data_IF_080625706128
#
_entry.id   IF_080625706128
#
_cell.length_a   1.000
_cell.length_b   1.000
_cell.length_c   1.000
_cell.angle_alpha   90.00
_cell.angle_beta   90.00
_cell.angle_gamma   90.00
#
_symmetry.space_group_name_H-M   'P 1'
#
loop_
_entity.id
_entity.type
_entity.pdbx_description
1 polymer ?
#
# COMPACT_ATOMS: atom_id res chain seq x y z
N UNK A 1 -8.80 1.55 -21.98
CA UNK A 1 -7.85 1.53 -21.23
C UNK A 1 -7.73 0.35 -20.39
N UNK A 2 -6.08 -0.40 -20.27
CA UNK A 2 -5.87 -1.38 -19.59
C UNK A 2 -6.23 -1.03 -17.80
N UNK A 3 -7.04 -1.81 -16.77
CA UNK A 3 -7.20 -1.62 -15.65
C UNK A 3 -5.84 -1.77 -14.58
N UNK A 4 -4.98 -2.22 -15.69
CA UNK A 4 -3.10 -2.06 -14.99
C UNK A 4 -3.35 -0.42 -15.15
N UNK A 5 -3.03 0.33 -16.38
CA UNK A 5 -2.61 1.83 -16.15
C UNK A 5 -3.65 2.53 -15.47
N UNK A 6 -5.05 2.02 -15.06
CA UNK A 6 -5.69 2.86 -14.29
C UNK A 6 -5.24 2.96 -12.52
N UNK A 7 -4.60 1.58 -12.60
CA UNK A 7 -3.81 0.89 -11.14
C UNK A 7 -2.81 1.98 -11.06
N UNK A 8 -1.80 2.12 -12.25
CA UNK A 8 -0.67 2.49 -11.96
C UNK A 8 -0.99 4.18 -11.82
N UNK A 9 -1.66 4.80 -12.48
CA UNK A 9 -2.22 6.01 -12.13
C UNK A 9 -2.49 6.79 -10.69
N UNK A 10 -3.36 5.69 -10.28
CA UNK A 10 -3.91 5.89 -8.91
C UNK A 10 -2.62 5.78 -7.92
N UNK A 11 -1.15 4.79 -8.39
CA UNK A 11 -0.40 4.90 -7.75
C UNK A 11 0.63 5.77 -7.82
N UNK A 12 0.70 6.31 -8.90
CA UNK A 12 1.81 7.76 -9.18
C UNK A 12 0.85 8.45 -8.87
N UNK A 13 -0.37 9.10 -8.43
CA UNK A 13 -1.50 10.27 -7.75
C UNK A 13 -0.80 9.90 -6.00
N UNK A 14 -1.27 8.92 -5.44
CA UNK A 14 -1.22 8.57 -3.92
C UNK A 14 0.47 8.95 -3.89
N UNK A 15 1.45 8.28 -4.84
CA UNK A 15 2.78 8.52 -4.52
C UNK A 15 3.29 9.51 -4.59
N UNK A 16 2.75 10.78 -5.18
CA UNK A 16 3.14 12.24 -5.67
C UNK A 16 2.40 13.18 -4.26
N UNK A 17 1.16 12.99 -4.06
CA UNK A 17 0.03 13.81 -3.56
C UNK A 17 0.37 13.34 -1.66
N UNK A 18 1.06 12.09 -1.75
CA UNK A 18 1.21 11.51 -0.20
C UNK A 18 -0.50 11.42 0.31
N UNK A 19 -1.56 11.11 -0.41
CA UNK A 19 -2.46 10.82 0.25
C UNK A 19 -3.29 9.85 -0.61
N UNK A 20 -3.68 8.91 0.28
CA UNK A 20 -5.42 7.93 -0.41
C UNK A 20 -6.44 8.26 0.17
N UNK A 21 -7.18 8.51 -0.57
CA UNK A 21 -8.44 8.65 -0.21
C UNK A 21 -9.04 7.43 -0.38
N UNK A 22 -9.95 6.16 1.03
CA UNK A 22 -10.18 5.77 0.56
C UNK A 22 -12.22 5.56 1.36
N UNK A 23 -13.04 5.43 0.83
CA UNK A 23 -14.44 5.62 2.00
C UNK A 23 -14.37 6.77 2.38
N UNK A 24 -14.23 7.80 1.53
CA UNK A 24 -14.30 9.47 2.22
C UNK A 24 -12.94 9.53 3.82
N UNK A 25 -12.06 8.55 4.14
CA UNK A 25 -11.11 8.23 4.78
C UNK A 25 -9.61 8.63 4.09
N UNK A 26 -8.73 9.87 4.31
CA UNK A 26 -7.69 10.04 3.93
C UNK A 26 -6.43 9.29 4.44
N UNK A 27 -5.91 8.41 3.83
CA UNK A 27 -4.39 7.97 4.73
C UNK A 27 -3.17 8.93 3.94
N UNK A 28 -2.75 9.37 4.71
CA UNK A 28 -1.43 10.22 4.49
C UNK A 28 0.13 9.21 4.98
N UNK A 29 0.36 9.12 3.91
CA UNK A 29 2.08 8.75 3.46
C UNK A 29 2.68 9.74 4.08
N UNK A 30 3.57 8.79 5.32
CA UNK A 30 4.83 9.65 5.78
C UNK A 30 6.45 9.44 5.26
N UNK A 31 7.56 10.12 5.43
CA UNK A 31 8.79 9.56 4.58
C UNK A 31 9.35 8.10 4.88
N UNK A 32 9.39 7.59 3.66
CA UNK A 32 9.74 6.16 3.65
C UNK A 32 11.23 6.25 3.29
N UNK A 33 12.05 5.55 4.32
CA UNK A 33 13.12 4.83 3.78
C UNK A 33 13.60 4.14 2.27
N UNK A 34 14.68 4.45 1.62
CA UNK A 34 14.70 3.33 0.55
C UNK A 34 14.76 1.68 1.19
N UNK A 35 15.09 1.62 2.31
CA UNK A 35 15.38 0.21 2.54
C UNK A 35 13.83 -0.80 2.55
N UNK A 36 13.00 0.57 3.41
CA UNK A 36 11.57 -0.16 3.80
C UNK A 36 10.64 0.05 2.41
N UNK A 37 10.81 1.00 1.29
CA UNK A 37 10.45 0.86 0.04
C UNK A 37 10.75 -0.64 -0.83
N UNK A 38 11.86 -0.81 -0.69
CA UNK A 38 12.36 -1.84 -1.08
C UNK A 38 12.02 -3.23 -0.73
N UNK A 39 11.56 -3.53 0.94
CA UNK A 39 10.79 -4.14 1.28
C UNK A 39 9.48 -4.43 0.74
N UNK A 40 8.59 -3.64 0.75
CA UNK A 40 7.67 -3.55 0.34
C UNK A 40 7.38 -3.64 -1.62
N UNK A 41 8.55 -3.33 -2.06
CA UNK A 41 8.14 -3.62 -3.27
C UNK A 41 8.20 -5.18 -3.77
N UNK A 42 9.60 -5.88 -2.89
CA UNK A 42 9.81 -7.61 -3.07
C UNK A 42 8.77 -8.40 -2.58
N UNK A 43 8.06 -7.71 -1.91
CA UNK A 43 6.58 -8.29 -1.41
C UNK A 43 5.62 -7.90 -2.51
N UNK A 44 5.69 -7.08 -2.89
CA UNK A 44 4.63 -6.63 -4.31
C UNK A 44 4.86 -7.58 -4.84
N UNK A 45 5.99 -7.83 -5.55
CA UNK A 45 6.48 -8.63 -6.32
C UNK A 45 6.00 -9.97 -6.56
N UNK A 46 5.89 -10.51 -5.27
CA UNK A 46 5.43 -12.04 -5.42
C UNK A 46 3.75 -11.88 -5.47
N UNK A 47 3.03 -11.06 -4.54
CA UNK A 47 1.61 -11.23 -4.35
C UNK A 47 0.94 -10.51 -5.53
N UNK A 48 1.55 -9.48 -5.92
CA UNK A 48 1.04 -8.82 -7.25
C UNK A 48 0.00 -9.65 -8.15
N UNK A 49 0.31 -11.01 -9.09
CA UNK A 49 -0.49 -11.47 -9.46
C UNK A 49 -1.70 -12.44 -8.77
N UNK A 50 -1.95 -12.47 -7.13
CA UNK A 50 -2.33 -13.06 -6.34
C UNK A 50 -3.52 -11.57 -5.81
N UNK A 51 -3.07 -10.55 -6.04
CA UNK A 51 -4.21 -9.21 -5.52
C UNK A 51 -4.76 -8.93 -6.77
N UNK A 52 -4.18 -9.19 -7.85
CA UNK A 52 -5.01 -9.28 -9.22
C UNK A 52 -6.15 -9.92 -9.54
N UNK A 53 -5.73 -11.47 -8.71
CA UNK A 53 -7.09 -12.74 -8.75
C UNK A 53 -8.16 -12.16 -7.74
N UNK A 54 -7.85 -11.00 -6.67
CA UNK A 54 -8.57 -11.03 -5.21
C UNK A 54 -8.17 -12.21 -4.51
N UNK A 55 -7.39 -12.76 -4.10
CA UNK A 55 -6.60 -14.11 -3.77
C UNK A 55 -5.28 -13.04 -2.62
N UNK A 56 -6.78 -13.09 -1.39
CA UNK A 56 -5.71 -12.56 -0.22
C UNK A 56 -4.70 -13.71 0.77
N UNK A 57 -4.35 -14.71 0.37
CA UNK A 57 -3.73 -16.20 1.44
C UNK A 57 -2.62 -15.40 1.67
N UNK A 58 -2.23 -15.00 1.58
CA UNK A 58 -0.98 -13.94 2.54
C UNK A 58 -1.19 -13.25 3.46
N UNK A 59 -1.64 -13.02 3.52
CA UNK A 59 -2.19 -11.80 4.50
C UNK A 59 -2.35 -12.37 6.05
N UNK A 60 -2.19 -13.86 6.13
CA UNK A 60 -1.71 -14.44 7.13
C UNK A 60 -0.16 -15.08 7.45
N UNK A 61 0.19 -14.40 6.68
CA UNK A 61 2.08 -14.58 6.32
C UNK A 61 2.79 -13.96 7.41
N UNK A 62 3.98 -14.42 7.93
CA UNK A 62 4.67 -13.79 8.65
C UNK A 62 5.09 -12.62 7.85
N UNK A 63 5.73 -12.89 6.82
CA UNK A 63 6.20 -11.82 4.94
C UNK A 63 5.00 -11.02 5.28
N UNK A 64 3.77 -10.79 5.22
CA UNK A 64 2.92 -9.79 5.38
C UNK A 64 2.82 -9.37 6.43
N UNK A 65 2.94 -9.82 8.07
CA UNK A 65 3.02 -8.62 8.95
C UNK A 65 4.38 -8.04 9.15
N UNK A 66 5.75 -8.45 8.80
CA UNK A 66 6.91 -7.35 8.86
C UNK A 66 6.29 -6.78 7.57
N UNK A 67 5.59 -6.62 6.51
CA UNK A 67 5.30 -5.63 5.65
C UNK A 67 4.08 -4.55 6.00
N UNK A 68 3.21 -5.16 6.66
CA UNK A 68 2.47 -4.55 7.44
C UNK A 68 2.46 -3.55 8.08
N UNK A 69 3.60 -3.76 9.09
CA UNK A 69 4.18 -3.06 10.44
C UNK A 69 5.01 -2.04 9.46
N UNK A 70 5.94 -1.88 8.30
CA UNK A 70 6.43 -1.03 7.64
C UNK A 70 5.35 0.10 7.02
N UNK A 71 4.23 -0.23 6.67
CA UNK A 71 3.01 0.30 5.76
C UNK A 71 2.38 1.30 7.10
N UNK A 72 1.83 0.60 8.49
CA UNK A 72 1.52 1.37 9.14
C UNK A 72 2.15 1.89 10.24
N UNK A 73 3.36 1.90 10.07
CA UNK A 73 4.24 2.77 10.85
C UNK A 73 4.67 4.38 10.11
N UNK A 74 4.25 4.10 8.44
CA UNK A 74 4.53 5.29 7.89
C UNK A 74 3.49 6.02 7.06
N UNK A 75 1.97 5.61 7.71
CA UNK A 75 0.64 6.16 7.51
C UNK A 75 0.63 6.80 8.46
N UNK A 76 -0.40 8.03 8.39
CA UNK A 76 -1.69 8.59 9.15
C UNK A 76 -2.48 8.78 8.83
N UNK A 77 -3.47 7.96 9.80
CA UNK A 77 -4.80 8.60 9.95
C UNK A 77 -5.72 10.06 11.00
N UNK A 78 -6.00 10.75 10.55
CA UNK A 78 -5.88 11.67 11.44
C UNK A 78 -5.03 12.61 12.19
N UNK A 79 -4.11 12.18 11.14
CA UNK A 79 -2.71 12.65 12.07
C UNK A 79 -1.75 11.87 12.94
N UNK A 80 -2.52 10.79 13.06
CA UNK A 80 -1.82 9.72 14.46
C UNK A 80 -1.91 8.30 13.58
N UNK A 81 -0.49 7.97 13.91
CA UNK A 81 0.17 6.87 12.64
C UNK A 81 -1.00 5.70 12.82
N UNK A 82 -0.83 4.79 12.23
CA UNK A 82 -1.74 3.79 12.00
C UNK A 82 -1.11 2.57 13.19
N UNK A 83 -0.17 2.35 13.08
CA UNK A 83 0.77 1.55 14.01
C UNK A 83 0.08 2.01 15.69
N UNK A 84 -0.59 2.30 15.64
CA UNK A 84 -0.49 3.39 17.05
C UNK A 84 -2.47 3.27 17.24
N UNK A 85 -3.05 2.81 16.45
CA UNK A 85 -4.23 3.03 16.03
C UNK A 85 -4.54 1.18 16.25
N UNK A 86 -4.77 0.15 17.39
CA UNK A 86 -4.61 -0.89 17.31
C UNK A 86 -6.14 -1.37 17.27
N UNK A 87 -7.35 -0.53 16.83
CA UNK A 87 -8.92 -0.83 16.66
C UNK A 87 -9.21 -0.32 15.24
N UNK A 88 -7.98 0.43 14.24
CA UNK A 88 -8.59 1.29 13.36
C UNK A 88 -9.10 0.00 12.44
N UNK A 89 -8.69 -0.88 12.22
CA UNK A 89 -9.35 -1.72 11.29
C UNK A 89 -10.50 -2.78 11.67
N UNK A 90 -10.67 -2.88 13.04
CA UNK A 90 -11.93 -3.20 13.62
C UNK A 90 -13.15 -2.24 13.49
N UNK A 91 -12.99 -0.96 13.51
CA UNK A 91 -13.33 0.81 12.81
C UNK A 91 -14.04 0.02 11.73
N UNK A 92 -12.65 0.09 10.65
CA UNK A 92 -13.62 0.45 9.37
C UNK A 92 -12.49 -0.68 8.72
N UNK A 93 -13.02 -2.15 8.75
CA UNK A 93 -12.73 -3.17 8.17
C UNK A 93 -12.54 -3.33 6.51
N UNK A 94 -13.62 -2.09 5.56
CA UNK A 94 -14.52 -2.13 4.18
C UNK A 94 -13.02 -1.53 4.03
N UNK A 95 -12.20 -0.64 4.37
CA UNK A 95 -11.07 -0.06 4.00
C UNK A 95 -9.64 -0.73 3.57
N UNK A 96 -9.25 -1.66 4.48
CA UNK A 96 -8.46 -3.13 4.94
C UNK A 96 -8.15 -3.48 3.68
N UNK A 97 -8.70 -3.96 3.04
CA UNK A 97 -8.05 -4.33 1.89
C UNK A 97 -7.90 -3.16 0.19
N UNK A 98 -8.47 -2.37 -0.04
CA UNK A 98 -8.46 -0.97 -0.80
C UNK A 98 -7.38 -0.67 0.02
N UNK A 99 -6.99 -0.16 0.90
CA UNK A 99 -5.55 0.35 1.93
C UNK A 99 -4.41 -0.36 1.42
N UNK A 100 -4.08 -2.30 1.52
CA UNK A 100 -3.06 -2.77 0.99
C UNK A 100 -2.97 -2.71 -0.30
N UNK A 101 -4.10 -3.01 -1.32
CA UNK A 101 -4.14 -2.32 -2.34
C UNK A 101 -3.09 -1.20 -2.81
N UNK A 102 -3.61 0.11 -2.40
CA UNK A 102 -3.42 1.00 -2.68
C UNK A 102 -1.88 1.80 -1.98
N UNK A 103 -1.75 1.38 -1.04
CA UNK A 103 -0.06 1.34 -0.12
C UNK A 103 0.87 0.62 -0.80
N UNK A 104 1.08 -1.13 -1.10
CA UNK A 104 1.50 -1.23 -1.94
C UNK A 104 2.17 -1.32 -3.51
N UNK A 105 1.21 -0.78 -3.91
CA UNK A 105 1.38 -0.26 -5.46
C UNK A 105 2.56 1.49 -5.24
N UNK A 106 1.68 2.53 -4.81
CA UNK A 106 2.21 3.74 -4.28
C UNK A 106 3.31 4.00 -3.47
N UNK A 107 3.71 2.82 -2.75
CA UNK A 107 5.08 3.05 -2.07
C UNK A 107 6.46 1.88 -3.05
N UNK A 108 5.79 1.12 -3.80
CA UNK A 108 6.01 0.34 -4.86
C UNK A 108 6.44 1.33 -6.26
N UNK A 109 5.78 2.72 -6.21
CA UNK A 109 6.18 3.16 -7.69
C UNK A 109 7.12 3.41 -8.30
N UNK A 110 8.08 4.22 -8.01
CA UNK A 110 9.55 4.47 -7.72
C UNK A 110 10.03 3.12 -8.30
N UNK A 111 9.83 2.04 -8.17
CA UNK A 111 10.55 1.04 -8.78
C UNK A 111 10.46 0.76 -10.25
N UNK A 112 8.61 0.45 -10.35
CA UNK A 112 7.93 0.07 -11.07
C UNK A 112 8.16 1.06 -12.59
N UNK A 113 8.75 2.37 -12.25
CA UNK A 113 9.22 2.54 -13.26
C UNK A 113 10.29 2.09 -13.87
N UNK A 114 10.93 1.52 -13.18
CA UNK A 114 12.88 1.04 -13.27
C UNK A 114 12.13 -0.42 -14.16
N UNK A 115 11.22 -1.04 -14.14
CA UNK A 115 11.35 -2.37 -14.22
C UNK A 115 10.53 -2.79 -15.69
N UNK A 116 9.86 -1.09 -15.89
CA UNK A 116 8.78 -1.12 -16.65
C UNK A 116 9.56 -0.24 -18.25
N UNK A 117 10.78 -0.23 -17.26
CA UNK A 117 11.14 1.31 -18.61
C UNK A 117 11.16 1.42 -20.18
N UNK A 118 11.86 3.26 -19.99
CA UNK A 118 11.59 3.37 -21.62
C UNK A 118 10.31 3.62 -22.20
#
# INVERSE_FOLDING_TARGET
MNEQDEALKQFKEIHEDKIATINCRDYVLTAFSHAQRLKVFAFFTHVQADLARGDFWFLQGKEWSDVQKVIENAVTYDGVLLSKRRDHWDEFPEDFILFIGAMLGAISYPFLRGVRGG
#
